data_IF_019610752634
#
_entry.id   IF_019610752634
#
_cell.length_a   1.000
_cell.length_b   1.000
_cell.length_c   1.000
_cell.angle_alpha   90.00
_cell.angle_beta   90.00
_cell.angle_gamma   90.00
#
_symmetry.space_group_name_H-M   'P 1'
#
loop_
_entity.id
_entity.type
_entity.pdbx_description
1 polymer ?
#
# COMPACT_ATOMS: atom_id res chain seq x y z
N UNK A 1 -0.29 -7.54 -24.78
CA UNK A 1 -0.22 -7.40 -23.44
C UNK A 1 -0.25 -5.51 -24.54
N UNK A 2 -1.57 -4.81 -23.57
CA UNK A 2 -1.47 -3.53 -23.52
C UNK A 2 -0.30 -2.59 -23.31
N UNK A 3 0.45 -1.80 -24.16
CA UNK A 3 1.54 -1.38 -23.41
C UNK A 3 1.32 -0.60 -22.17
N UNK A 4 2.18 -0.65 -21.27
CA UNK A 4 2.08 -0.38 -20.09
C UNK A 4 2.35 1.08 -20.47
N UNK A 5 1.97 2.15 -20.14
CA UNK A 5 2.70 3.55 -20.13
C UNK A 5 2.78 4.01 -18.86
N UNK A 6 4.32 3.90 -18.50
CA UNK A 6 4.77 4.41 -17.10
C UNK A 6 4.60 6.33 -17.56
N UNK A 7 4.25 6.75 -16.75
CA UNK A 7 3.39 8.06 -17.26
C UNK A 7 4.49 8.82 -15.63
N UNK A 8 4.66 10.38 -15.99
CA UNK A 8 5.53 10.92 -14.98
C UNK A 8 4.47 12.51 -14.43
N UNK A 9 4.30 12.75 -12.97
CA UNK A 9 3.61 13.85 -13.00
C UNK A 9 4.80 14.45 -12.02
N UNK A 10 5.35 15.35 -12.50
CA UNK A 10 6.46 16.40 -11.71
C UNK A 10 5.49 17.60 -11.22
N UNK A 11 5.62 17.37 -9.88
CA UNK A 11 5.26 18.71 -9.23
C UNK A 11 5.96 19.83 -9.10
N UNK A 12 5.50 21.53 -9.36
CA UNK A 12 6.10 21.97 -9.40
C UNK A 12 5.61 22.95 -8.06
N UNK A 13 4.64 22.26 -7.08
CA UNK A 13 4.56 23.15 -6.00
C UNK A 13 4.74 22.12 -5.16
N UNK A 14 5.76 22.26 -3.65
CA UNK A 14 6.25 21.54 -3.03
C UNK A 14 4.69 20.96 -2.26
N UNK A 15 5.38 19.59 -1.65
CA UNK A 15 4.53 19.55 -0.71
C UNK A 15 5.37 19.39 0.91
N UNK A 16 4.17 20.30 1.73
CA UNK A 16 4.53 20.25 3.08
C UNK A 16 4.07 19.25 3.88
N UNK A 17 4.94 18.59 4.08
CA UNK A 17 4.65 17.31 5.25
C UNK A 17 4.15 17.80 6.22
N UNK A 18 3.75 16.63 7.33
CA UNK A 18 3.25 16.91 8.17
C UNK A 18 4.35 17.02 9.70
N UNK A 19 5.47 16.71 9.10
CA UNK A 19 6.89 17.11 9.82
C UNK A 19 7.25 18.42 9.96
N UNK A 20 6.90 19.12 9.53
CA UNK A 20 7.02 20.65 8.94
C UNK A 20 8.16 20.64 7.96
N UNK A 21 9.11 19.05 7.63
CA UNK A 21 9.59 19.45 6.52
C UNK A 21 9.43 20.05 4.71
N UNK A 22 9.46 20.17 3.58
CA UNK A 22 9.17 20.70 3.20
C UNK A 22 9.80 19.41 1.32
N UNK A 23 9.54 19.12 0.49
CA UNK A 23 9.68 17.97 -0.50
C UNK A 23 9.56 19.00 -2.01
N UNK A 24 10.24 19.38 -1.91
CA UNK A 24 10.53 20.07 -3.56
C UNK A 24 10.43 19.62 -4.51
N UNK A 25 10.30 19.75 -6.28
CA UNK A 25 10.63 19.35 -6.93
C UNK A 25 10.51 17.53 -7.07
N UNK A 26 9.35 17.31 -6.77
CA UNK A 26 9.06 15.40 -6.47
C UNK A 26 8.16 15.11 -7.47
N UNK A 27 8.59 13.95 -8.09
CA UNK A 27 8.12 13.47 -9.10
C UNK A 27 7.25 11.91 -8.73
N UNK A 28 5.80 11.79 -9.44
CA UNK A 28 5.10 10.74 -9.11
C UNK A 28 4.92 9.76 -10.08
N UNK A 29 5.35 8.87 -10.59
CA UNK A 29 5.42 7.74 -11.45
C UNK A 29 4.21 7.15 -11.34
N UNK A 30 3.10 7.22 -12.42
CA UNK A 30 2.05 6.18 -12.47
C UNK A 30 1.54 5.44 -13.61
N UNK A 31 0.65 4.35 -13.39
CA UNK A 31 -0.04 4.06 -15.08
C UNK A 31 -1.34 4.46 -14.94
N UNK A 32 -1.81 4.23 -16.16
CA UNK A 32 -3.61 4.70 -16.23
C UNK A 32 -3.72 3.67 -17.30
N UNK A 33 -5.01 2.35 -17.56
CA UNK A 33 -5.70 1.91 -18.29
C UNK A 33 -6.88 2.28 -18.24
N UNK A 34 -7.52 1.94 -19.55
CA UNK A 34 -9.21 1.93 -19.95
C UNK A 34 -9.12 3.63 -20.65
N UNK A 35 -10.12 4.25 -20.23
CA UNK A 35 -10.65 5.49 -20.72
C UNK A 35 -11.51 6.31 -20.06
N UNK A 36 -11.57 7.38 -19.65
CA UNK A 36 -12.41 7.98 -18.89
C UNK A 36 -13.60 8.32 -19.97
N UNK A 37 -15.04 8.57 -19.12
CA UNK A 37 -16.18 8.65 -20.05
C UNK A 37 -16.21 9.99 -19.89
N UNK A 38 -17.32 10.26 -20.84
CA UNK A 38 -17.48 11.92 -21.35
C UNK A 38 -18.02 12.70 -19.43
N UNK A 39 -18.86 12.07 -18.51
CA UNK A 39 -19.47 12.64 -17.76
C UNK A 39 -18.28 12.49 -16.53
N UNK A 40 -16.94 11.66 -16.83
CA UNK A 40 -15.89 11.53 -15.86
C UNK A 40 -16.30 11.10 -14.61
N UNK A 41 -17.42 10.02 -14.44
CA UNK A 41 -17.60 9.23 -13.50
C UNK A 41 -17.26 7.70 -13.24
N UNK A 42 -16.42 7.37 -14.09
CA UNK A 42 -15.79 5.88 -14.32
C UNK A 42 -13.88 6.03 -13.68
N UNK A 43 -14.31 6.47 -12.60
CA UNK A 43 -12.25 6.55 -12.18
C UNK A 43 -12.49 5.67 -11.15
N UNK A 44 -11.56 5.15 -11.37
CA UNK A 44 -11.03 3.52 -10.29
C UNK A 44 -9.43 4.18 -9.73
N UNK A 45 -9.19 4.65 -8.65
CA UNK A 45 -7.64 4.92 -7.93
C UNK A 45 -7.23 3.61 -6.94
N UNK A 46 -6.22 3.30 -7.23
CA UNK A 46 -5.89 2.10 -6.58
C UNK A 46 -4.64 2.68 -6.29
N UNK A 47 -4.27 2.06 -5.13
CA UNK A 47 -3.22 2.62 -3.59
C UNK A 47 -2.56 1.15 -3.52
N UNK A 48 -1.51 0.95 -4.11
CA UNK A 48 -0.47 -0.34 -3.78
C UNK A 48 -0.47 -0.42 -2.00
N UNK A 49 -0.06 -1.55 -2.08
CA UNK A 49 0.75 -2.04 -0.49
C UNK A 49 2.12 -1.51 -0.17
N UNK A 50 2.46 -2.05 0.39
CA UNK A 50 3.96 -1.46 0.91
C UNK A 50 4.69 -1.70 -0.43
N UNK A 51 5.09 -2.81 -0.83
CA UNK A 51 6.35 -3.26 -2.12
C UNK A 51 5.61 -3.35 -3.04
N UNK A 52 4.31 -2.85 -3.21
CA UNK A 52 3.93 -2.95 -4.99
C UNK A 52 3.83 -1.75 -5.81
N UNK A 53 3.23 -1.96 -6.87
CA UNK A 53 3.96 -0.79 -7.87
C UNK A 53 2.65 -0.28 -9.27
N UNK A 54 2.70 0.79 -9.34
CA UNK A 54 1.75 1.22 -10.83
C UNK A 54 1.09 0.06 -11.69
N UNK A 55 2.02 -0.86 -11.48
CA UNK A 55 1.56 -1.84 -12.95
C UNK A 55 0.54 -3.47 -11.64
N UNK A 56 -0.73 -2.45 -11.65
CA UNK A 56 -1.71 -3.43 -10.46
C UNK A 56 -2.34 -4.19 -11.72
N UNK A 57 -2.30 -4.35 -13.54
CA UNK A 57 -3.26 -5.28 -14.14
C UNK A 57 -2.20 -6.30 -13.89
N UNK A 58 -1.11 -6.57 -13.53
CA UNK A 58 -0.12 -7.35 -13.41
C UNK A 58 -0.40 -8.51 -12.03
N UNK A 59 0.00 -7.35 -10.61
CA UNK A 59 -0.15 -8.40 -9.38
C UNK A 59 -1.43 -8.18 -8.87
N UNK A 60 -2.80 -8.17 -9.49
CA UNK A 60 -4.12 -7.75 -9.51
C UNK A 60 -4.89 -8.36 -10.36
N UNK A 61 -4.28 -9.14 -10.94
CA UNK A 61 -5.07 -9.31 -12.46
C UNK A 61 -6.50 -9.97 -12.52
N UNK A 62 -6.96 -10.75 -11.45
CA UNK A 62 -8.17 -10.88 -11.19
C UNK A 62 -8.93 -9.85 -10.42
N UNK A 63 -8.46 -9.15 -10.29
CA UNK A 63 -9.68 -7.58 -9.76
C UNK A 63 -9.21 -6.77 -11.21
N UNK A 64 -8.45 -6.38 -11.64
CA UNK A 64 -8.17 -5.43 -12.34
C UNK A 64 -7.52 -6.21 -14.18
N UNK A 65 -8.31 -5.86 -15.22
CA UNK A 65 -7.86 -6.55 -16.50
C UNK A 65 -8.93 -6.58 -17.28
N UNK A 66 -8.87 -7.04 -18.36
CA UNK A 66 -9.81 -7.01 -19.53
C UNK A 66 -11.57 -7.56 -19.19
N UNK A 67 -11.05 -9.11 -18.24
CA UNK A 67 -12.14 -9.73 -17.68
C UNK A 67 -12.31 -9.17 -15.96
N UNK A 68 -11.57 -8.54 -15.09
CA UNK A 68 -11.62 -8.03 -14.29
C UNK A 68 -12.70 -7.54 -14.14
N UNK A 69 -13.25 -7.21 -12.25
CA UNK A 69 -14.17 -6.69 -11.90
C UNK A 69 -14.28 -5.06 -12.38
N UNK A 70 -12.67 -4.35 -12.10
CA UNK A 70 -12.43 -3.16 -12.49
C UNK A 70 -11.82 -3.43 -14.92
N UNK A 71 -12.77 -3.55 -15.48
CA UNK A 71 -12.29 -3.68 -16.66
C UNK A 71 -12.08 -2.17 -16.98
N UNK A 72 -11.05 -2.66 -18.46
CA UNK A 72 -10.83 -1.52 -18.35
C UNK A 72 -11.43 -0.77 -20.40
N UNK A 73 -12.66 -1.06 -20.41
CA UNK A 73 -13.74 -0.92 -21.35
C UNK A 73 -15.01 -0.17 -20.75
N UNK A 74 -14.76 -0.51 -19.22
CA UNK A 74 -15.75 0.38 -18.59
C UNK A 74 -15.43 1.06 -17.29
N UNK A 75 -14.09 1.39 -16.81
CA UNK A 75 -13.50 2.17 -16.27
C UNK A 75 -12.09 2.76 -16.69
N UNK A 76 -11.58 3.80 -16.01
CA UNK A 76 -10.54 4.61 -16.45
C UNK A 76 -9.96 4.52 -15.12
N UNK A 77 -8.68 3.26 -14.40
CA UNK A 77 -8.04 2.81 -13.51
C UNK A 77 -6.59 3.90 -13.28
N UNK A 78 -6.35 4.54 -12.36
CA UNK A 78 -5.05 4.90 -11.97
C UNK A 78 -4.43 4.32 -10.75
N UNK A 79 -3.12 4.02 -10.87
CA UNK A 79 -2.43 3.36 -9.96
C UNK A 79 -1.28 3.98 -9.83
N UNK A 80 -0.69 5.14 -9.20
CA UNK A 80 0.85 6.18 -8.81
C UNK A 80 1.59 4.81 -7.72
N UNK A 81 2.55 5.00 -8.00
CA UNK A 81 3.86 4.62 -7.01
C UNK A 81 4.11 5.48 -6.13
N UNK A 82 3.98 4.93 -4.82
CA UNK A 82 4.06 5.92 -3.49
C UNK A 82 5.00 6.77 -3.57
N UNK A 83 5.34 7.97 -3.15
CA UNK A 83 6.58 8.65 -2.31
C UNK A 83 6.95 7.79 -2.08
N UNK A 84 8.73 7.81 -1.84
CA UNK A 84 9.73 7.03 -1.09
C UNK A 84 9.82 5.40 -1.60
N UNK A 85 9.10 5.06 -2.95
CA UNK A 85 8.83 3.66 -3.37
C UNK A 85 9.98 3.27 -3.97
N UNK A 86 10.21 2.75 -4.70
CA UNK A 86 11.42 1.95 -5.38
C UNK A 86 11.05 2.29 -6.73
N UNK A 87 9.91 2.52 -7.51
CA UNK A 87 9.96 2.56 -8.91
C UNK A 87 8.66 3.90 -9.44
N UNK A 88 10.09 4.68 -9.71
CA UNK A 88 10.15 6.07 -10.09
C UNK A 88 9.46 7.02 -9.53
N UNK A 89 8.61 7.07 -8.49
CA UNK A 89 9.01 8.10 -7.82
C UNK A 89 9.68 8.49 -7.08
N UNK A 90 9.91 10.10 -6.96
CA UNK A 90 10.42 10.64 -5.77
C UNK A 90 10.77 9.84 -4.60
N UNK A 91 12.57 9.33 -4.23
CA UNK A 91 12.62 8.39 -3.14
C UNK A 91 13.99 8.73 -2.55
N UNK A 92 14.44 7.72 -1.73
CA UNK A 92 15.63 8.22 -1.47
C UNK A 92 17.11 7.56 -2.19
N UNK A 93 16.85 7.45 -3.54
CA UNK A 93 17.81 7.36 -3.90
C UNK A 93 17.68 8.42 -5.46
N UNK A 94 16.31 9.29 -5.26
CA UNK A 94 16.37 10.25 -5.80
C UNK A 94 17.46 11.73 -5.71
N UNK A 95 17.93 12.21 -6.78
CA UNK A 95 18.58 13.77 -6.41
C UNK A 95 17.91 14.31 -5.59
N UNK A 96 18.55 14.83 -4.71
CA UNK A 96 17.99 16.05 -3.39
C UNK A 96 18.63 17.20 -4.50
N UNK A 97 17.20 18.31 -4.59
CA UNK A 97 17.78 19.57 -5.81
C UNK A 97 18.89 20.45 -5.10
N UNK A 98 18.76 20.22 -3.78
CA UNK A 98 19.25 21.42 -3.14
C UNK A 98 20.77 20.99 -2.88
N UNK A 99 21.22 19.91 -3.04
CA UNK A 99 22.42 18.81 -2.75
C UNK A 99 22.95 18.87 -3.98
N UNK A 100 22.50 18.67 -4.69
CA UNK A 100 22.61 17.54 -6.40
C UNK A 100 23.49 16.41 -6.01
N UNK A 101 23.07 15.85 -4.72
CA UNK A 101 23.78 14.39 -4.78
C UNK A 101 22.32 13.02 -3.84
N UNK A 102 21.95 12.09 -4.22
CA UNK A 102 21.09 11.19 -3.92
C UNK A 102 20.53 11.80 -2.19
N UNK A 103 19.25 11.79 -1.82
CA UNK A 103 18.96 11.97 -0.46
C UNK A 103 19.54 10.95 0.64
N UNK A 104 19.23 9.71 0.37
CA UNK A 104 19.66 8.50 0.99
C UNK A 104 19.42 8.93 2.63
N UNK A 105 20.23 9.04 3.09
CA UNK A 105 19.17 9.13 4.93
C UNK A 105 18.59 10.49 5.14
N UNK A 106 18.98 11.62 4.32
CA UNK A 106 18.41 12.78 4.26
C UNK A 106 16.79 13.20 3.87
N UNK A 107 16.59 11.91 2.78
CA UNK A 107 15.06 11.57 2.38
C UNK A 107 14.03 12.11 4.05
N UNK A 108 13.17 13.47 3.40
CA UNK A 108 11.95 13.36 4.54
C UNK A 108 11.31 12.35 4.52
N UNK A 109 11.20 12.02 6.36
CA UNK A 109 9.85 11.52 6.94
C UNK A 109 8.50 11.86 6.30
N UNK A 110 8.03 10.60 5.78
CA UNK A 110 6.85 10.70 5.40
C UNK A 110 5.59 9.78 5.71
N UNK A 111 4.66 10.26 6.30
CA UNK A 111 3.40 9.96 7.16
C UNK A 111 2.04 9.45 5.78
N UNK A 112 1.73 8.40 6.05
CA UNK A 112 0.43 8.39 5.15
C UNK A 112 -0.56 9.40 5.02
N UNK A 113 -0.56 10.22 5.48
CA UNK A 113 -1.34 11.46 5.40
C UNK A 113 -0.70 12.41 4.23
N UNK A 114 0.78 12.38 4.48
CA UNK A 114 1.57 12.63 3.15
C UNK A 114 1.62 12.39 1.88
N UNK A 115 1.56 11.06 2.46
CA UNK A 115 1.28 10.30 0.41
C UNK A 115 0.23 10.29 0.04
N UNK A 116 -1.14 10.13 0.78
CA UNK A 116 -2.36 10.89 0.29
C UNK A 116 -2.32 12.73 -0.44
N UNK A 117 -1.79 13.18 0.66
CA UNK A 117 -1.67 14.60 0.00
C UNK A 117 -1.02 14.63 -1.32
N UNK A 118 -0.06 13.74 -1.87
CA UNK A 118 0.77 13.83 -3.37
C UNK A 118 0.01 13.08 -3.76
N UNK A 119 -1.31 12.46 -3.77
CA UNK A 119 -1.33 11.99 -4.50
C UNK A 119 -2.96 12.33 -4.97
N UNK A 120 -3.45 13.24 -4.03
CA UNK A 120 -4.31 14.37 -4.13
C UNK A 120 -3.70 15.47 -5.49
N UNK A 121 -2.58 15.55 -5.19
CA UNK A 121 -1.84 16.61 -6.36
C UNK A 121 -1.49 16.06 -7.84
N UNK A 122 -1.45 14.70 -7.73
CA UNK A 122 -1.45 13.77 -9.13
C UNK A 122 -3.14 13.82 -9.49
N UNK A 123 -4.09 13.68 -8.66
CA UNK A 123 -5.14 14.09 -9.02
C UNK A 123 -5.77 15.06 -9.45
N UNK A 124 -5.50 16.60 -8.77
CA UNK A 124 -5.30 17.88 -9.61
C UNK A 124 -4.90 17.98 -10.81
N UNK A 125 -3.78 17.22 -11.12
CA UNK A 125 -2.56 17.61 -12.19
C UNK A 125 -3.71 16.63 -13.70
N UNK A 126 -4.15 15.65 -13.53
CA UNK A 126 -5.13 15.13 -14.41
C UNK A 126 -6.22 15.35 -14.44
N UNK A 127 -7.13 16.79 -13.48
CA UNK A 127 -7.84 17.36 -13.65
C UNK A 127 -9.20 16.50 -13.41
N UNK A 128 -9.13 15.45 -12.73
CA UNK A 128 -10.31 14.91 -11.88
C UNK A 128 -10.57 15.35 -10.76
N UNK A 129 -11.93 16.00 -11.08
CA UNK A 129 -12.86 16.58 -9.80
C UNK A 129 -13.28 15.34 -8.60
N UNK A 130 -13.71 14.19 -9.00
CA UNK A 130 -14.44 13.23 -8.71
C UNK A 130 -13.57 11.75 -8.88
N UNK A 131 -13.62 10.86 -7.55
CA UNK A 131 -12.97 9.67 -7.77
C UNK A 131 -14.44 8.63 -7.47
N UNK A 132 -14.89 7.97 -8.64
CA UNK A 132 -16.00 7.31 -8.45
C UNK A 132 -15.36 5.68 -7.28
N UNK A 133 -14.50 5.01 -7.22
CA UNK A 133 -13.86 4.21 -6.31
C UNK A 133 -12.35 4.55 -5.84
N UNK A 134 -12.34 4.64 -4.90
CA UNK A 134 -10.50 4.21 -3.99
C UNK A 134 -10.47 3.56 -3.46
N UNK A 135 -9.61 2.73 -3.95
CA UNK A 135 -9.85 1.25 -3.44
C UNK A 135 -7.42 0.79 -2.55
N UNK A 136 -7.67 0.37 -1.71
CA UNK A 136 -6.21 -0.13 -1.04
C UNK A 136 -6.37 -1.01 -0.08
N UNK A 137 -4.99 -1.74 0.16
CA UNK A 137 -5.12 -3.07 0.52
C UNK A 137 -3.49 -2.37 1.82
N UNK A 138 -3.53 -3.38 3.00
CA UNK A 138 -2.94 -2.93 3.53
C UNK A 138 -2.10 -1.56 4.11
N UNK A 139 -1.60 -1.06 3.86
CA UNK A 139 -0.55 0.54 3.45
C UNK A 139 -1.31 0.92 2.31
N UNK A 140 -1.83 0.83 1.39
CA UNK A 140 -2.50 1.15 0.62
C UNK A 140 -4.12 1.68 1.22
N UNK A 141 -4.56 0.62 2.11
CA UNK A 141 -5.64 0.60 2.86
C UNK A 141 -5.76 1.99 3.80
N UNK A 142 -4.60 2.29 4.90
CA UNK A 142 -3.93 3.22 5.36
C UNK A 142 -4.07 4.73 4.49
N UNK A 143 -3.82 5.24 3.38
CA UNK A 143 -3.54 6.00 3.01
C UNK A 143 -4.24 6.36 2.03
N UNK A 144 -6.28 5.27 1.86
CA UNK A 144 -6.88 5.35 1.21
C UNK A 144 -8.06 6.13 2.15
N UNK A 145 -7.53 5.92 2.93
CA UNK A 145 -8.50 6.22 4.33
C UNK A 145 -7.92 7.57 4.45
N UNK A 146 -7.00 7.96 4.71
CA UNK A 146 -6.54 9.49 5.02
C UNK A 146 -7.18 10.39 3.88
N UNK A 147 -6.73 10.05 2.64
CA UNK A 147 -7.41 10.28 1.16
C UNK A 147 -8.82 10.27 1.17
N UNK A 148 -9.68 9.50 1.40
CA UNK A 148 -11.00 9.96 2.22
C UNK A 148 -11.62 10.87 2.60
N UNK A 149 -10.55 10.91 3.89
CA UNK A 149 -10.83 12.04 4.68
C UNK A 149 -11.02 13.74 3.87
N UNK A 150 -9.76 13.36 3.12
CA UNK A 150 -9.27 14.27 2.65
C UNK A 150 -9.95 15.29 1.31
N UNK A 151 -10.98 14.06 0.07
CA UNK A 151 -11.89 13.96 -0.56
C UNK A 151 -13.01 14.98 -0.41
N UNK A 152 -13.64 14.55 0.80
CA UNK A 152 -14.81 14.90 1.29
C UNK A 152 -15.65 14.33 0.22
N UNK A 153 -17.27 15.23 -0.22
CA UNK A 153 -17.99 15.08 -1.02
C UNK A 153 -17.16 14.74 -2.55
N UNK A 154 -15.44 14.61 -3.13
CA UNK A 154 -15.57 14.36 -4.23
C UNK A 154 -15.32 12.83 -4.08
N UNK A 155 -14.91 11.60 -3.39
CA UNK A 155 -15.28 10.02 -3.54
C UNK A 155 -16.28 9.80 -3.46
N UNK A 156 -16.96 9.01 -4.04
CA UNK A 156 -18.27 8.55 -3.93
C UNK A 156 -18.17 7.07 -2.91
N UNK A 157 -16.94 6.23 -3.39
CA UNK A 157 -16.68 4.98 -2.72
C UNK A 157 -15.13 4.81 -1.91
N UNK A 158 -15.22 4.60 -0.62
CA UNK A 158 -13.87 3.77 -0.41
C UNK A 158 -13.46 2.82 0.65
N UNK A 159 -12.97 1.59 -0.63
CA UNK A 159 -12.69 0.21 0.10
C UNK A 159 -11.45 0.06 0.42
N UNK A 160 -11.51 -0.37 1.86
CA UNK A 160 -9.83 -0.62 2.49
C UNK A 160 -10.10 -2.17 3.00
N UNK A 161 -8.32 -2.84 2.37
CA UNK A 161 -9.19 -3.92 2.74
C UNK A 161 -7.81 -4.17 3.77
N UNK A 162 -7.54 -5.39 4.50
CA UNK A 162 -6.72 -5.83 5.42
C UNK A 162 -6.12 -4.25 6.10
N UNK A 163 -6.86 -3.61 6.57
CA UNK A 163 -6.02 -2.54 7.19
C UNK A 163 -6.91 -1.84 8.50
N UNK A 164 -6.32 -0.52 8.80
CA UNK A 164 -6.64 -0.08 10.50
C UNK A 164 -6.65 1.39 10.15
N UNK A 165 -6.96 1.96 11.14
CA UNK A 165 -7.56 3.31 11.56
C UNK A 165 -6.43 3.98 12.08
N UNK A 166 -5.80 3.33 12.63
CA UNK A 166 -4.40 3.67 13.59
C UNK A 166 -3.78 2.74 13.95
N UNK A 167 -2.12 2.83 13.39
CA UNK A 167 -1.15 1.77 13.29
C UNK A 167 -1.06 0.83 14.75
N UNK A 168 -0.98 -0.10 15.14
CA UNK A 168 -1.22 -0.81 16.66
C UNK A 168 -0.05 -1.57 16.74
N UNK A 169 0.43 -1.44 18.05
CA UNK A 169 1.70 -1.44 18.56
C UNK A 169 2.11 -2.95 17.81
N UNK A 170 1.32 -3.92 17.73
CA UNK A 170 1.68 -5.19 17.06
C UNK A 170 2.52 -4.70 15.32
N UNK A 171 1.62 -4.17 14.88
CA UNK A 171 2.31 -3.79 13.50
C UNK A 171 3.87 -2.79 13.28
N UNK A 172 3.66 -1.74 14.19
CA UNK A 172 4.89 -1.47 14.75
C UNK A 172 5.85 -1.88 15.04
N UNK A 173 6.04 -3.34 15.75
CA UNK A 173 6.74 -4.30 16.64
C UNK A 173 7.61 -4.88 15.26
N UNK A 174 6.50 -5.13 14.35
CA UNK A 174 7.25 -6.39 13.11
C UNK A 174 7.75 -5.18 12.21
N UNK A 175 7.43 -4.23 12.18
CA UNK A 175 7.85 -3.07 11.10
C UNK A 175 9.70 -2.77 11.60
N UNK A 176 9.70 -2.53 12.83
CA UNK A 176 10.72 -2.30 13.67
C UNK A 176 11.84 -3.44 13.45
N UNK A 177 11.03 -4.70 14.31
CA UNK A 177 12.27 -5.73 13.77
C UNK A 177 12.87 -6.05 12.33
N UNK A 178 12.29 -5.57 11.36
CA UNK A 178 12.46 -5.62 9.78
C UNK A 178 13.47 -4.90 9.98
N UNK A 179 13.77 -3.12 10.21
CA UNK A 179 14.06 -1.83 10.33
C UNK A 179 15.58 -2.49 11.06
N UNK A 180 15.21 -3.40 12.25
CA UNK A 180 16.73 -3.88 12.95
C UNK A 180 17.54 -4.92 11.91
N UNK A 181 16.61 -5.54 11.19
CA UNK A 181 17.62 -6.82 10.47
C UNK A 181 18.27 -5.41 9.19
N UNK A 182 17.42 -4.69 8.62
CA UNK A 182 18.42 -3.27 8.09
C UNK A 182 19.24 -3.23 8.35
N UNK A 183 19.32 -2.46 9.65
CA UNK A 183 20.55 -1.56 10.42
C UNK A 183 21.30 -2.63 10.56
N UNK A 184 21.27 -4.37 11.27
CA UNK A 184 22.52 -4.85 11.53
C UNK A 184 23.07 -5.38 10.04
N UNK A 185 22.93 -4.58 8.86
CA UNK A 185 23.87 -4.96 7.96
C UNK A 185 24.66 -3.88 7.67
N UNK A 186 26.50 -4.66 7.80
CA UNK A 186 27.20 -4.12 7.79
C UNK A 186 27.34 -3.08 6.90
N UNK A 187 26.03 -2.29 5.54
CA UNK A 187 27.07 -1.87 4.46
C UNK A 187 25.70 -0.53 5.28
N UNK A 188 24.50 -0.97 5.99
CA UNK A 188 23.62 0.19 6.26
C UNK A 188 24.53 1.08 6.78
N UNK A 189 24.49 2.28 6.60
CA UNK A 189 25.01 3.52 7.51
C UNK A 189 25.69 4.42 6.13
N UNK A 190 25.82 3.48 4.84
CA UNK A 190 26.55 3.86 3.44
C UNK A 190 25.91 4.65 2.52
N UNK A 191 25.98 5.68 1.70
CA UNK A 191 25.64 6.20 0.81
C UNK A 191 25.65 6.10 -0.16
N UNK A 192 25.16 4.55 -0.61
CA UNK A 192 25.47 3.77 -1.76
C UNK A 192 23.97 3.42 -1.88
N UNK A 193 23.49 2.90 -3.05
CA UNK A 193 21.75 2.37 -3.80
C UNK A 193 21.98 1.07 -3.33
N UNK A 194 22.84 -0.30 -2.90
CA UNK A 194 22.97 -1.61 -2.13
C UNK A 194 22.54 -1.34 -0.71
N UNK A 195 23.30 -0.53 -0.69
CA UNK A 195 23.37 -0.71 1.41
C UNK A 195 22.03 -1.06 2.31
N UNK A 196 22.06 -2.03 2.83
CA UNK A 196 21.05 -2.56 3.57
C UNK A 196 20.62 -4.14 2.50
N UNK A 197 20.93 -4.01 1.55
CA UNK A 197 20.20 -4.91 0.89
C UNK A 197 20.13 -6.58 1.90
N UNK A 198 21.90 -6.77 2.23
CA UNK A 198 20.96 -8.51 3.18
C UNK A 198 20.37 -8.42 3.80
N UNK A 199 20.34 -6.98 4.96
CA UNK A 199 19.38 -7.02 5.84
C UNK A 199 17.75 -6.67 5.54
N UNK A 200 17.54 -6.18 4.03
CA UNK A 200 16.12 -5.97 3.75
C UNK A 200 15.96 -7.58 3.46
N UNK A 201 17.35 -8.89 2.76
CA UNK A 201 16.67 -9.60 2.36
C UNK A 201 16.07 -10.85 4.02
N UNK A 202 16.58 -10.31 4.90
CA UNK A 202 16.09 -10.63 5.92
C UNK A 202 14.87 -10.16 6.72
N UNK A 203 14.69 -9.34 6.56
CA UNK A 203 13.64 -7.89 6.68
C UNK A 203 12.11 -8.53 5.91
N UNK A 204 12.30 -9.20 4.95
CA UNK A 204 11.39 -9.36 3.96
C UNK A 204 11.09 -10.92 4.36
N UNK A 205 12.07 -12.04 5.16
CA UNK A 205 11.69 -13.19 5.82
C UNK A 205 10.75 -13.19 6.70
N UNK A 206 11.08 -12.04 7.59
CA UNK A 206 10.16 -11.13 8.97
C UNK A 206 8.81 -10.76 8.46
N UNK A 207 8.96 -9.96 7.62
CA UNK A 207 7.65 -9.79 7.38
C UNK A 207 6.79 -11.21 6.34
N UNK A 208 7.29 -12.04 5.82
CA UNK A 208 6.32 -13.44 5.01
C UNK A 208 6.22 -13.52 5.90
N UNK A 209 6.35 -13.67 7.48
CA UNK A 209 5.69 -14.18 8.72
C UNK A 209 4.37 -13.73 9.46
N UNK A 210 4.90 -12.54 9.27
CA UNK A 210 3.17 -11.63 9.46
C UNK A 210 2.30 -11.67 8.65
N UNK A 211 3.27 -12.00 6.93
CA UNK A 211 1.61 -12.01 6.01
C UNK A 211 0.97 -13.49 5.74
N UNK A 212 1.76 -14.36 6.06
CA UNK A 212 0.88 -15.81 6.04
C UNK A 212 0.75 -16.45 7.61
N UNK A 213 -0.65 -17.17 7.08
CA UNK A 213 -1.00 -17.60 9.04
C UNK A 213 -0.08 -19.04 8.59
N UNK A 214 0.34 -19.23 10.01
CA UNK A 214 0.70 -20.98 10.16
C UNK A 214 0.13 -22.17 9.87
N UNK A 215 -1.11 -22.18 9.52
CA UNK A 215 -1.78 -23.37 8.63
C UNK A 215 -1.41 -23.15 7.25
N UNK A 216 -1.44 -22.24 6.76
CA UNK A 216 -1.17 -22.27 5.58
C UNK A 216 -0.09 -22.35 4.88
N UNK A 217 0.67 -21.84 5.81
CA UNK A 217 2.59 -21.92 5.41
C UNK A 217 3.05 -23.05 6.16
N UNK A 218 2.18 -24.07 7.15
CA UNK A 218 2.55 -25.18 7.36
C UNK A 218 2.16 -26.01 6.24
N UNK A 219 1.25 -26.31 5.69
CA UNK A 219 0.68 -27.14 4.66
C UNK A 219 1.23 -26.97 3.82
N UNK A 220 1.76 -25.46 3.33
CA UNK A 220 2.72 -25.47 1.52
C UNK A 220 4.15 -25.81 2.22
N UNK A 221 4.68 -25.93 3.05
CA UNK A 221 6.16 -25.97 3.01
C UNK A 221 6.68 -26.94 4.13
N UNK A 222 5.75 -28.26 4.11
CA UNK A 222 5.57 -29.71 4.64
C UNK A 222 6.62 -30.45 4.01
N UNK A 223 7.32 -30.64 4.66
CA UNK A 223 8.45 -31.96 4.13
C UNK A 223 7.83 -33.18 3.63
N UNK A 224 8.46 -33.67 2.60
CA UNK A 224 8.06 -34.85 2.25
C UNK A 224 9.39 -36.19 2.97
N UNK A 225 9.94 -35.80 3.30
CA UNK A 225 11.07 -37.13 3.85
C UNK A 225 11.39 -36.18 5.15
N UNK A 226 12.16 -37.10 6.09
CA UNK A 226 12.66 -37.16 6.97
C UNK A 226 14.00 -36.18 6.71
N UNK A 227 14.66 -34.68 7.52
CA UNK A 227 15.48 -34.11 7.38
C UNK A 227 15.86 -33.81 8.60
N UNK A 228 17.57 -33.27 8.84
CA UNK A 228 18.09 -32.86 9.74
C UNK A 228 18.27 -31.22 9.59
N UNK A 229 18.57 -30.68 8.20
CA UNK A 229 18.90 -29.50 7.46
C UNK A 229 18.24 -29.11 6.12
N UNK A 230 18.19 -28.09 5.32
CA UNK A 230 17.96 -28.13 4.32
C UNK A 230 16.40 -27.97 3.99
N UNK A 231 15.78 -27.42 5.04
CA UNK A 231 14.25 -27.26 5.33
C UNK A 231 13.42 -26.32 4.15
N UNK A 232 12.05 -26.78 4.11
CA UNK A 232 11.47 -26.12 2.96
C UNK A 232 11.22 -25.01 3.22
N UNK A 233 10.69 -24.76 4.23
CA UNK A 233 10.51 -23.27 5.04
C UNK A 233 11.71 -22.01 4.79
N UNK A 234 13.21 -22.74 5.54
CA UNK A 234 14.14 -21.80 5.40
C UNK A 234 14.28 -21.54 3.99
N UNK A 235 14.15 -22.50 2.60
CA UNK A 235 14.71 -22.57 1.42
C UNK A 235 13.48 -21.37 1.27
N UNK A 236 12.22 -21.61 0.94
CA UNK A 236 11.17 -20.23 0.85
C UNK A 236 11.25 -18.93 1.05
N UNK A 237 11.93 -18.91 2.99
CA UNK A 237 12.20 -17.35 3.02
C UNK A 237 13.72 -16.88 2.50
N UNK A 238 14.16 -17.83 2.64
CA UNK A 238 15.51 -17.00 1.37
C UNK A 238 15.23 -16.94 0.14
N UNK A 239 14.66 -17.33 -0.38
CA UNK A 239 14.06 -16.79 -2.01
C UNK A 239 13.35 -15.78 -1.80
N UNK A 240 12.08 -15.83 -0.74
CA UNK A 240 11.32 -14.62 -0.67
C UNK A 240 12.35 -13.04 -0.28
N UNK A 241 13.37 -13.25 0.34
CA UNK A 241 14.54 -12.44 0.32
C UNK A 241 14.87 -11.82 -0.68
N UNK A 242 15.76 -12.82 -1.34
CA UNK A 242 16.47 -12.60 -2.51
C UNK A 242 15.40 -12.33 -3.88
N UNK A 243 14.28 -12.32 -3.56
CA UNK A 243 13.27 -12.10 -4.64
C UNK A 243 13.09 -10.45 -4.73
N UNK A 244 12.52 -10.05 -3.44
CA UNK A 244 12.78 -8.36 -3.19
C UNK A 244 13.88 -7.64 -3.24
N UNK A 245 15.03 -8.34 -2.87
CA UNK A 245 16.31 -6.71 -3.47
C UNK A 245 16.60 -6.71 -4.78
N UNK A 246 15.80 -7.47 -5.57
CA UNK A 246 16.13 -7.81 -7.28
C UNK A 246 15.03 -5.99 -7.46
N UNK A 247 14.41 -5.73 -6.79
CA UNK A 247 13.26 -4.85 -7.66
C UNK A 247 13.34 -4.01 -6.03
N UNK A 248 13.13 -3.69 -4.92
CA UNK A 248 12.82 -3.06 -3.76
C UNK A 248 14.74 -2.54 -3.45
N UNK A 249 14.61 -1.59 -3.02
CA UNK A 249 16.00 -1.07 -1.98
C UNK A 249 15.55 -0.93 -0.59
N UNK A 250 16.41 -0.89 0.52
CA UNK A 250 16.30 -1.05 1.72
C UNK A 250 16.00 0.53 2.34
N UNK A 251 16.54 1.79 1.54
CA UNK A 251 16.33 2.77 2.14
C UNK A 251 14.45 2.91 1.76
N UNK A 252 14.28 2.63 0.62
CA UNK A 252 12.49 2.93 0.34
C UNK A 252 11.69 1.67 1.36
N UNK A 253 12.28 0.38 1.41
CA UNK A 253 11.62 -0.29 2.44
C UNK A 253 11.47 0.78 3.81
N UNK A 254 12.84 0.67 4.63
CA UNK A 254 12.38 1.57 5.31
C UNK A 254 11.80 3.08 5.51
N UNK A 255 11.77 3.84 5.09
CA UNK A 255 10.68 4.69 4.53
C UNK A 255 9.70 4.62 4.46
N UNK A 256 9.10 3.74 3.74
CA UNK A 256 7.36 2.93 3.68
C UNK A 256 6.89 2.46 4.76
N UNK A 257 7.92 1.93 5.75
CA UNK A 257 7.29 1.20 7.36
C UNK A 257 7.25 2.54 7.85
N UNK A 258 8.46 3.29 8.02
CA UNK A 258 7.96 4.32 9.10
C UNK A 258 6.62 5.39 8.58
N UNK A 259 6.14 5.37 7.37
CA UNK A 259 5.08 5.79 6.62
C UNK A 259 3.94 4.95 7.40
N UNK A 260 3.97 3.75 7.73
CA UNK A 260 3.26 3.01 7.64
C UNK A 260 2.62 2.91 9.41
N UNK A 261 3.83 3.23 10.31
CA UNK A 261 4.28 3.51 11.54
C UNK A 261 3.55 4.61 11.90
N UNK A 262 3.54 5.89 11.51
CA UNK A 262 3.14 6.77 11.48
C UNK A 262 1.70 6.97 10.96
N UNK A 263 0.74 6.01 10.81
CA UNK A 263 -0.81 6.07 10.38
C UNK A 263 -1.73 5.94 11.29
N UNK A 264 -2.51 7.48 11.89
CA UNK A 264 -3.18 7.85 12.82
C UNK A 264 -4.29 8.46 11.97
N UNK A 265 -5.12 8.07 11.60
CA UNK A 265 -6.24 8.99 10.99
C UNK A 265 -7.24 10.09 12.01
N UNK A 266 -6.51 9.94 13.15
CA UNK A 266 -6.91 10.64 14.67
C UNK A 266 -6.24 11.85 14.84
N UNK A 267 -4.93 11.62 14.18
CA UNK A 267 -3.85 13.07 15.13
C UNK A 267 -4.57 14.18 14.31
N UNK A 268 -4.57 15.26 15.12
CA UNK A 268 -4.90 16.46 14.81
C UNK A 268 -6.38 16.34 14.44
N UNK A 269 -7.21 15.55 14.42
CA UNK A 269 -8.53 15.73 14.05
C UNK A 269 -9.81 15.77 15.31
N UNK A 270 -9.30 15.08 16.25
CA UNK A 270 -9.81 15.05 17.64
C UNK A 270 -10.12 13.45 18.04
N UNK A 271 -9.81 12.49 17.60
CA UNK A 271 -9.30 11.41 17.64
C UNK A 271 -10.14 10.42 16.74
N UNK A 272 -10.15 9.25 16.75
CA UNK A 272 -10.36 8.00 15.62
C UNK A 272 -11.74 8.63 15.13
N UNK A 273 -12.69 8.66 16.20
CA UNK A 273 -14.05 8.20 15.87
C UNK A 273 -14.56 9.78 15.15
N UNK A 274 -13.76 10.53 15.72
CA UNK A 274 -14.34 12.07 14.52
C UNK A 274 -14.26 12.36 13.31
N UNK A 275 -12.69 11.39 13.41
CA UNK A 275 -11.76 11.36 11.86
C UNK A 275 -12.88 10.58 11.02
N UNK A 276 -13.38 9.29 11.15
CA UNK A 276 -13.93 8.21 10.82
C UNK A 276 -15.27 8.96 10.04
N UNK A 277 -15.77 9.71 11.18
CA UNK A 277 -17.24 10.15 11.01
C UNK A 277 -16.99 11.48 10.51
N UNK A 278 -15.85 12.25 10.24
CA UNK A 278 -15.50 12.53 9.20
C UNK A 278 -15.49 12.39 7.74
N UNK A 279 -15.46 11.29 7.16
CA UNK A 279 -15.65 10.53 5.99
C UNK A 279 -17.35 10.93 5.24
N UNK A 280 -17.22 11.05 3.74
CA UNK A 280 -18.71 11.44 3.37
C UNK A 280 -18.99 10.15 2.70
N UNK A 281 -18.03 9.51 2.15
CA UNK A 281 -17.94 8.27 1.12
C UNK A 281 -18.19 7.41 1.62
N UNK A 282 -18.89 6.24 1.07
CA UNK A 282 -19.40 4.92 1.18
C UNK A 282 -18.25 4.39 1.66
N UNK A 283 -18.30 3.76 2.72
CA UNK A 283 -16.72 3.24 3.07
C UNK A 283 -16.90 1.61 3.06
N UNK A 284 -16.50 0.70 2.31
CA UNK A 284 -16.48 -0.81 2.59
C UNK A 284 -15.25 -1.15 3.51
N UNK A 285 -14.93 -1.51 4.56
CA UNK A 285 -14.02 -1.92 5.33
C UNK A 285 -14.03 -3.93 5.12
N UNK A 286 -13.17 -4.58 4.73
CA UNK A 286 -12.86 -5.78 4.10
C UNK A 286 -11.82 -6.22 5.33
N UNK A 287 -12.41 -7.27 6.11
CA UNK A 287 -11.05 -8.01 6.80
C UNK A 287 -10.46 -9.26 6.30
N UNK A 288 -9.72 -10.10 6.51
CA UNK A 288 -9.42 -11.11 6.60
C UNK A 288 -9.15 -12.27 7.77
N UNK A 289 -10.46 -13.01 7.74
CA UNK A 289 -10.56 -14.37 8.57
C UNK A 289 -8.86 -14.40 9.78
N UNK A 290 -8.02 -14.77 8.65
CA UNK A 290 -6.82 -15.57 8.90
C UNK A 290 -5.69 -14.54 8.94
N UNK A 291 -6.04 -13.25 9.11
CA UNK A 291 -5.06 -11.85 9.16
C UNK A 291 -4.48 -12.20 10.69
N UNK A 292 -3.43 -12.21 10.55
CA UNK A 292 -1.96 -11.76 11.87
C UNK A 292 -1.73 -10.68 12.43
N UNK A 293 -1.27 -10.06 10.93
CA UNK A 293 -1.05 -8.65 10.92
C UNK A 293 -2.27 -7.79 11.26
N UNK A 294 -3.29 -7.33 10.97
CA UNK A 294 -4.38 -6.42 10.22
C UNK A 294 -5.57 -7.22 10.75
N UNK A 295 -6.13 -7.08 12.56
CA UNK A 295 -6.95 -7.66 13.04
C UNK A 295 -8.76 -7.54 12.51
N UNK A 296 -9.57 -8.66 11.98
CA UNK A 296 -10.91 -8.49 11.38
C UNK A 296 -11.55 -7.22 12.43
N UNK A 297 -11.25 -7.19 13.76
CA UNK A 297 -11.79 -5.99 14.54
C UNK A 297 -11.43 -4.79 14.26
N UNK A 298 -10.06 -4.42 13.45
CA UNK A 298 -9.72 -3.12 12.85
C UNK A 298 -10.75 -2.86 11.62
N UNK A 299 -10.68 -3.72 11.24
CA UNK A 299 -11.65 -3.66 9.52
C UNK A 299 -13.50 -3.20 10.02
N UNK A 300 -13.91 -3.95 11.20
CA UNK A 300 -15.34 -3.80 12.14
C UNK A 300 -15.40 -2.52 12.71
N UNK A 301 -14.32 -1.81 12.97
CA UNK A 301 -14.48 -0.78 13.80
C UNK A 301 -14.08 0.36 13.11
N UNK A 302 -13.42 0.65 11.77
CA UNK A 302 -13.70 1.44 10.61
C UNK A 302 -15.19 1.00 9.95
N UNK A 303 -15.57 0.16 9.70
CA UNK A 303 -17.06 0.02 9.72
C UNK A 303 -18.49 0.72 9.99
N UNK A 304 -17.86 0.35 11.82
CA UNK A 304 -18.66 0.70 12.13
C UNK A 304 -19.03 2.40 12.89
N UNK A 305 -18.04 2.71 12.24
CA UNK A 305 -17.30 4.32 13.18
C UNK A 305 -17.95 5.55 11.53
N UNK A 306 -17.47 4.93 10.50
CA UNK A 306 -18.21 5.90 8.84
C UNK A 306 -19.04 5.99 9.31
N UNK A 307 -19.97 6.79 9.11
CA UNK A 307 -21.59 7.08 8.71
C UNK A 307 -22.29 6.30 8.04
N UNK A 308 -21.77 5.87 6.57
CA UNK A 308 -21.99 5.12 5.32
C UNK A 308 -21.08 3.97 5.12
N UNK A 309 -20.61 3.14 6.26
CA UNK A 309 -19.57 2.31 6.11
C UNK A 309 -20.60 0.61 6.17
N UNK A 310 -19.45 -0.12 5.90
CA UNK A 310 -20.17 -1.10 5.64
C UNK A 310 -19.04 -2.39 5.91
N UNK A 311 -19.02 -3.58 6.10
CA UNK A 311 -18.36 -4.75 6.49
C UNK A 311 -18.32 -5.74 5.55
N UNK A 312 -17.09 -6.32 4.98
CA UNK A 312 -17.03 -7.71 4.92
C UNK A 312 -15.79 -8.23 5.05
N UNK A 313 -15.99 -9.72 4.80
CA UNK A 313 -14.78 -10.50 5.15
C UNK A 313 -14.41 -11.01 3.77
N UNK A 314 -13.06 -11.69 4.16
CA UNK A 314 -12.77 -13.12 3.12
C UNK A 314 -12.15 -13.98 3.77
N UNK A 315 -12.60 -15.14 3.49
CA UNK A 315 -12.37 -16.36 4.19
C UNK A 315 -11.36 -17.13 4.06
N UNK A 316 -10.22 -17.37 4.45
CA UNK A 316 -9.05 -17.89 3.49
C UNK A 316 -8.10 -18.29 4.97
N UNK A 317 -7.45 -19.39 4.52
CA UNK A 317 -6.18 -19.77 5.16
C UNK A 317 -4.86 -18.98 4.43
N UNK A 318 -4.69 -18.17 4.13
CA UNK A 318 -3.45 -17.52 3.46
C UNK A 318 -2.91 -16.75 4.68
N UNK A 319 -3.90 -15.87 5.41
CA UNK A 319 -3.09 -15.03 5.93
C UNK A 319 -3.33 -13.56 5.41
N UNK A 320 -2.87 -12.33 5.78
CA UNK A 320 -2.82 -10.91 5.03
C UNK A 320 -2.80 -10.56 3.67
N UNK A 321 -1.85 -11.46 2.58
CA UNK A 321 -1.84 -11.78 1.36
C UNK A 321 -3.27 -12.28 0.75
N UNK A 322 -3.97 -13.01 1.42
CA UNK A 322 -5.26 -13.17 0.82
C UNK A 322 -6.21 -12.14 -0.25
N UNK A 323 -5.94 -10.92 0.08
CA UNK A 323 -6.49 -9.81 -0.53
C UNK A 323 -6.07 -9.84 -2.48
N UNK A 324 -4.75 -10.26 -2.30
CA UNK A 324 -3.84 -9.94 -3.33
C UNK A 324 -4.30 -12.01 -4.12
N UNK A 325 -5.08 -12.71 -3.57
CA UNK A 325 -4.94 -14.10 -4.11
C UNK A 325 -6.52 -14.88 -4.27
N UNK A 326 -7.47 -13.91 -3.32
CA UNK A 326 -9.43 -14.76 -3.47
C UNK A 326 -9.13 -13.87 -3.79
N UNK A 327 -9.00 -13.22 -5.36
CA UNK A 327 -9.89 -12.53 -6.47
C UNK A 327 -11.51 -12.84 -6.60
N UNK A 328 -11.84 -13.85 -7.01
CA UNK A 328 -13.45 -14.19 -6.59
C UNK A 328 -14.56 -13.86 -6.05
N UNK A 329 -13.73 -14.10 -4.21
CA UNK A 329 -14.09 -13.73 -3.07
C UNK A 329 -14.59 -12.31 -3.26
N UNK A 330 -13.36 -11.57 -3.50
CA UNK A 330 -12.90 -10.23 -3.50
C UNK A 330 -13.89 -9.70 -4.35
N UNK A 331 -14.02 -9.98 -5.58
CA UNK A 331 -14.80 -9.31 -6.46
C UNK A 331 -16.31 -9.36 -6.03
N UNK A 332 -16.90 -10.77 -5.69
CA UNK A 332 -18.12 -10.72 -5.01
C UNK A 332 -18.88 -9.88 -3.90
N UNK A 333 -17.85 -9.53 -2.97
CA UNK A 333 -17.80 -8.83 -2.05
C UNK A 333 -18.15 -7.10 -2.61
N UNK A 334 -17.17 -6.74 -3.47
CA UNK A 334 -17.36 -5.78 -3.78
C UNK A 334 -18.76 -5.07 -4.77
N UNK A 335 -19.01 -6.47 -5.74
CA UNK A 335 -20.20 -6.12 -6.32
C UNK A 335 -21.37 -6.14 -5.52
N UNK A 336 -21.39 -7.05 -4.27
CA UNK A 336 -22.45 -6.91 -3.57
C UNK A 336 -22.32 -5.10 -2.88
N UNK A 337 -21.18 -4.73 -2.34
CA UNK A 337 -21.28 -3.47 -1.79
C UNK A 337 -21.93 -2.65 -2.69
N UNK A 338 -21.69 -2.66 -3.99
CA UNK A 338 -22.22 -1.24 -5.42
C UNK A 338 -23.87 -1.78 -5.48
N UNK A 339 -24.38 -2.76 -4.97
CA UNK A 339 -25.91 -3.06 -5.16
C UNK A 339 -26.49 -2.56 -3.80
N UNK A 340 -25.98 -1.95 -2.93
CA UNK A 340 -26.17 -1.57 -1.38
C UNK A 340 -26.34 -0.52 -1.45
#
# INVERSE_FOLDING_TARGET
MPFMNLEYFKSSEPLLLESGAILSDFTIAYSTYGQLNAERSNVIWIVHALTGDSQVATWWNGIVGENGLFNFSNHFIICANLLGSSYGSTNPLSTNPTTGTSYFYDFPSLTTRDLAQSLDLLRKHLKLEHIHTLIGGSLGGQIALEWAYLLGSKLANAIVIATTAKTSPWVIGFNEAQRMAIAADSSWGQCHPDAGKKGLEAARAIAMLSYRNPLDLNEKQKESTEKLDGFLASSYLNYQGAKLTKRFQAFSYWTLTKSMDSHDIGRSRGGLEKALNGIYAKVFAIGVNSDLLFLTEESKFISRTVPLGQYGEIISTTGHDAFLIEFQQLSRLIQSFYKS
#
